data_IF_520983445994
#
_entry.id   IF_520983445994
#
_cell.length_a   1.000
_cell.length_b   1.000
_cell.length_c   1.000
_cell.angle_alpha   90.00
_cell.angle_beta   90.00
_cell.angle_gamma   90.00
#
_symmetry.space_group_name_H-M   'P 1'
#
loop_
_entity.id
_entity.type
_entity.pdbx_description
1 polymer ?
#
# COMPACT_ATOMS: atom_id res chain seq x y z
N UNK A 1 3.43 -14.24 -0.11
CA UNK A 1 3.66 -14.36 -1.34
C UNK A 1 5.00 -15.04 -1.16
N UNK A 2 5.42 -16.30 -1.85
CA UNK A 2 6.66 -16.61 -2.04
C UNK A 2 7.23 -15.89 -2.92
N UNK A 3 8.74 -15.39 -2.50
CA UNK A 3 9.34 -14.36 -3.58
C UNK A 3 9.39 -12.95 -3.30
N UNK A 4 8.81 -12.09 -3.75
CA UNK A 4 8.52 -10.78 -3.57
C UNK A 4 7.51 -10.24 -2.18
N UNK A 5 8.01 -10.21 -1.44
CA UNK A 5 7.00 -9.93 -0.18
C UNK A 5 6.24 -7.97 -0.52
N UNK A 6 5.71 -7.82 0.41
CA UNK A 6 4.73 -6.10 -0.13
C UNK A 6 5.85 -5.31 0.60
N UNK A 7 6.77 -5.26 1.10
CA UNK A 7 7.47 -4.45 1.63
C UNK A 7 8.59 -4.32 0.37
N UNK A 8 8.79 -5.70 -0.11
CA UNK A 8 10.13 -5.68 -0.92
C UNK A 8 9.42 -4.91 -2.89
N UNK A 9 8.06 -5.22 -2.97
CA UNK A 9 7.56 -4.55 -3.84
C UNK A 9 7.36 -3.03 -4.02
N UNK A 10 6.78 -2.56 -2.50
CA UNK A 10 6.87 -1.10 -2.11
C UNK A 10 8.42 -0.19 -2.45
N UNK A 11 9.51 -1.07 -1.89
CA UNK A 11 10.93 -0.53 -2.10
C UNK A 11 11.31 -0.27 -3.77
N UNK A 12 10.77 -1.47 -4.42
CA UNK A 12 11.12 -1.65 -6.20
C UNK A 12 10.37 -0.08 -6.90
N UNK A 13 8.68 -0.16 -6.18
CA UNK A 13 8.12 0.60 -7.07
C UNK A 13 8.84 1.97 -6.63
N UNK A 14 9.31 1.94 -5.73
CA UNK A 14 9.89 3.56 -4.79
C UNK A 14 11.34 3.58 -6.40
N UNK A 15 12.32 2.83 -6.22
CA UNK A 15 13.24 2.89 -6.98
C UNK A 15 13.21 3.04 -8.72
N UNK A 16 12.09 2.10 -9.26
CA UNK A 16 12.26 2.42 -10.46
C UNK A 16 10.60 3.22 -11.24
N UNK A 17 9.57 3.15 -9.90
CA UNK A 17 8.43 3.90 -10.69
C UNK A 17 8.16 4.42 -9.59
N UNK A 18 8.06 5.43 -8.47
CA UNK A 18 7.93 6.29 -7.86
C UNK A 18 5.83 7.19 -7.91
N UNK A 19 6.10 7.29 -8.72
CA UNK A 19 4.71 7.63 -9.10
C UNK A 19 3.64 6.67 -8.84
N UNK A 20 3.62 5.51 -9.51
CA UNK A 20 3.02 4.38 -8.93
C UNK A 20 2.35 3.99 -7.17
N UNK A 21 3.51 4.66 -6.82
CA UNK A 21 2.66 4.45 -5.17
C UNK A 21 2.15 5.05 -4.68
N UNK A 22 1.69 6.30 -5.34
CA UNK A 22 0.61 7.65 -4.99
C UNK A 22 -0.81 6.85 -5.45
N UNK A 23 -0.77 5.47 -6.59
CA UNK A 23 -2.17 4.84 -6.67
C UNK A 23 -1.99 3.70 -6.04
N UNK A 24 -0.95 3.15 -5.18
CA UNK A 24 -0.80 1.80 -4.61
C UNK A 24 -1.85 2.05 -3.07
N UNK A 25 -2.46 0.45 -2.81
CA UNK A 25 -3.13 0.45 -1.59
C UNK A 25 -2.08 -0.75 -0.86
N UNK A 26 -1.49 -0.63 -0.08
CA UNK A 26 -1.13 -1.33 1.04
C UNK A 26 -1.98 -2.51 2.05
N UNK A 27 -2.06 -3.52 2.24
CA UNK A 27 -2.75 -4.20 2.62
C UNK A 27 -2.24 -4.76 4.21
N UNK A 28 -2.16 -4.24 5.10
CA UNK A 28 -1.63 -5.04 5.90
C UNK A 28 -2.16 -5.87 7.18
N UNK A 29 -1.68 -7.38 7.75
CA UNK A 29 -2.23 -8.05 8.37
C UNK A 29 -1.78 -8.10 9.69
N UNK A 30 -0.58 -7.69 10.51
CA UNK A 30 -0.32 -7.23 11.62
C UNK A 30 0.22 -5.89 12.01
N UNK A 31 -0.40 -5.28 12.42
CA UNK A 31 -0.01 -3.56 12.66
C UNK A 31 0.63 -3.64 13.84
N UNK A 32 0.69 -5.40 14.76
CA UNK A 32 1.46 -4.88 15.72
C UNK A 32 2.88 -5.63 16.02
N UNK A 33 3.18 -5.79 15.06
CA UNK A 33 4.30 -6.41 14.46
C UNK A 33 5.52 -4.97 14.15
N UNK A 34 6.63 -4.82 14.69
CA UNK A 34 7.38 -3.71 14.41
C UNK A 34 7.86 -3.62 13.49
N UNK A 35 8.02 -4.30 12.59
CA UNK A 35 8.48 -4.19 11.25
C UNK A 35 7.41 -3.69 10.37
N UNK A 36 5.87 -4.04 10.51
CA UNK A 36 4.71 -3.44 10.05
C UNK A 36 4.54 -2.07 10.47
N UNK A 37 4.75 -2.08 11.92
CA UNK A 37 4.64 -0.14 11.84
C UNK A 37 5.42 0.42 11.32
N UNK A 38 7.14 0.08 11.01
CA UNK A 38 7.59 1.07 10.71
C UNK A 38 7.64 1.26 8.82
N UNK A 39 7.34 -0.22 8.70
CA UNK A 39 7.09 0.35 6.98
C UNK A 39 5.51 1.15 6.77
N UNK A 40 4.74 1.51 7.40
CA UNK A 40 3.34 2.02 7.59
C UNK A 40 3.77 3.37 7.73
N UNK A 41 4.66 3.56 8.45
CA UNK A 41 5.29 5.24 8.97
C UNK A 41 6.01 5.30 7.77
N UNK A 42 7.03 4.73 6.92
CA UNK A 42 7.75 5.06 5.85
C UNK A 42 6.93 4.88 4.32
N UNK A 43 5.93 4.15 4.35
CA UNK A 43 4.88 4.01 3.17
C UNK A 43 4.45 5.37 3.06
N UNK A 44 4.79 5.75 1.57
CA UNK A 44 4.01 6.09 0.51
C UNK A 44 2.97 6.29 0.22
N UNK A 45 2.24 4.95 0.53
CA UNK A 45 1.27 4.60 -0.02
C UNK A 45 -0.14 4.78 0.84
N UNK A 46 -1.13 4.14 0.16
CA UNK A 46 -2.24 4.21 1.47
C UNK A 46 -2.08 2.72 1.43
N UNK A 47 -2.31 2.89 3.32
CA UNK A 47 -2.56 1.51 3.92
C UNK A 47 -3.80 1.01 4.04
N UNK A 48 -4.41 0.20 4.32
CA UNK A 48 -5.89 -0.37 4.79
C UNK A 48 -5.19 -1.99 5.67
N UNK A 49 -5.29 -1.69 6.73
CA UNK A 49 -5.12 -2.61 7.76
C UNK A 49 -6.21 -3.88 7.83
N UNK A 50 -5.74 -5.31 7.89
CA UNK A 50 -6.69 -6.18 8.12
C UNK A 50 -7.20 -6.14 9.72
N UNK A 51 -7.98 -7.36 10.22
CA UNK A 51 -9.27 -7.18 8.95
C UNK A 51 -10.12 -6.07 8.23
N UNK A 52 -10.87 -5.55 7.33
CA UNK A 52 -11.40 -4.60 6.83
C UNK A 52 -12.80 -5.50 6.70
N UNK A 53 -13.65 -3.97 6.05
CA UNK A 53 -14.93 -4.14 5.45
C UNK A 53 -14.91 -4.50 4.17
N UNK A 54 -15.74 -4.82 3.21
CA UNK A 54 -15.60 -4.35 1.48
C UNK A 54 -16.66 -2.65 1.12
N UNK A 55 -16.73 -2.56 2.16
CA UNK A 55 -17.33 -0.81 2.20
C UNK A 55 -15.93 0.19 2.42
N UNK A 56 -15.13 -0.19 2.93
CA UNK A 56 -13.93 0.56 3.75
C UNK A 56 -12.97 0.27 2.36
N UNK A 57 -12.91 -1.06 1.70
CA UNK A 57 -12.06 -1.38 0.52
C UNK A 57 -12.68 -0.56 -0.82
N UNK A 58 -13.45 -0.28 -0.85
CA UNK A 58 -14.03 0.41 -1.82
C UNK A 58 -13.92 1.48 -1.96
N UNK A 59 -13.92 2.26 -0.38
CA UNK A 59 -13.95 3.62 -0.34
C UNK A 59 -12.30 3.73 -0.50
N UNK A 60 -11.59 2.68 -0.02
CA UNK A 60 -10.03 3.68 -0.30
C UNK A 60 -10.00 2.93 -2.31
N UNK A 61 -10.65 2.32 -2.54
CA UNK A 61 -10.01 2.11 -4.15
C UNK A 61 -10.50 3.39 -4.75
N UNK A 62 -11.85 3.71 -4.63
CA UNK A 62 -12.22 4.90 -5.22
C UNK A 62 -11.49 6.45 -5.44
N UNK A 63 -10.94 6.53 -3.80
CA UNK A 63 -10.07 7.53 -3.16
C UNK A 63 -8.93 7.44 -4.41
N UNK A 64 -8.26 6.22 -4.60
CA UNK A 64 -7.32 6.31 -5.39
C UNK A 64 -7.25 5.75 -7.02
N UNK A 65 -8.32 5.97 -7.11
CA UNK A 65 -8.78 5.99 -8.99
C UNK A 65 -8.91 6.87 -9.23
N UNK A 66 -9.48 8.23 -8.58
CA UNK A 66 -9.39 9.83 -9.03
C UNK A 66 -8.03 10.17 -8.84
N UNK A 67 -6.92 9.57 -8.58
CA UNK A 67 -5.66 10.43 -8.66
C UNK A 67 -5.50 10.34 -10.40
N UNK A 68 -4.82 11.64 -10.75
CA UNK A 68 -4.75 11.12 -11.95
C UNK A 68 -3.82 10.23 -12.26
N UNK A 69 -3.68 9.72 -14.22
CA UNK A 69 -3.15 9.13 -14.44
C UNK A 69 -1.81 9.26 -14.50
N UNK A 70 -1.04 7.99 -13.81
CA UNK A 70 0.61 8.29 -14.02
C UNK A 70 0.84 7.98 -15.84
N UNK A 71 1.39 8.98 -16.65
CA UNK A 71 1.64 8.81 -17.81
C UNK A 71 2.99 7.95 -17.88
#
# INVERSE_FOLDING_TARGET
MPGLGGAGLHARLERQWPQLLTRAVFMTGDLAAPESVQFVERCRCTVLPKPFEFDELFRVLERTARLPRVG
#
